data_IF_777292583843
#
_entry.id   IF_777292583843
#
_cell.length_a   1.000
_cell.length_b   1.000
_cell.length_c   1.000
_cell.angle_alpha   90.00
_cell.angle_beta   90.00
_cell.angle_gamma   90.00
#
_symmetry.space_group_name_H-M   'P 1'
#
loop_
_entity.id
_entity.type
_entity.pdbx_description
1 polymer ?
#
# COMPACT_ATOMS: atom_id res chain seq x y z
N UNK A 1 -0.23 17.28 11.03
CA UNK A 1 0.34 18.65 12.04
C UNK A 1 1.32 18.32 11.67
N UNK A 2 1.77 17.73 12.14
CA UNK A 2 3.73 16.76 11.75
C UNK A 2 3.90 16.46 11.12
N UNK A 3 2.98 15.55 10.00
CA UNK A 3 2.82 15.54 8.72
C UNK A 3 3.50 16.28 7.42
N UNK A 4 2.61 17.62 7.87
CA UNK A 4 2.60 18.55 6.85
C UNK A 4 4.37 19.38 7.04
N UNK A 5 4.35 19.54 8.49
CA UNK A 5 5.72 20.40 8.60
C UNK A 5 6.74 19.63 8.23
N UNK A 6 7.22 18.29 8.51
CA UNK A 6 8.05 17.77 7.75
C UNK A 6 7.78 17.47 6.30
N UNK A 7 6.40 17.35 5.79
CA UNK A 7 6.25 17.71 4.45
C UNK A 7 6.70 19.10 3.75
N UNK A 8 6.83 19.84 4.10
CA UNK A 8 6.79 21.26 3.50
C UNK A 8 8.57 21.53 3.90
N UNK A 9 9.11 21.11 5.25
CA UNK A 9 10.22 21.35 5.12
C UNK A 9 11.52 20.72 4.43
N UNK A 10 10.56 19.82 3.34
CA UNK A 10 11.85 18.98 1.85
C UNK A 10 11.65 17.45 2.33
N UNK A 11 12.45 17.29 1.11
CA UNK A 11 12.38 15.49 0.94
C UNK A 11 13.66 15.60 2.07
N UNK A 12 14.33 16.05 2.24
CA UNK A 12 15.50 15.45 3.38
C UNK A 12 15.12 15.39 5.30
N UNK A 13 14.45 16.27 5.06
CA UNK A 13 13.65 16.44 6.84
C UNK A 13 12.44 15.27 6.88
N UNK A 14 12.00 15.43 5.80
CA UNK A 14 10.36 14.12 5.47
C UNK A 14 11.95 12.42 5.75
N UNK A 15 12.67 12.18 5.03
CA UNK A 15 13.24 10.71 4.76
C UNK A 15 13.59 11.04 6.63
N UNK A 16 14.29 12.01 6.63
CA UNK A 16 15.02 11.93 8.56
C UNK A 16 13.44 11.40 9.17
N UNK A 17 12.74 11.82 9.48
CA UNK A 17 11.93 11.67 9.48
C UNK A 17 11.04 10.27 10.27
N UNK A 18 10.93 9.71 8.68
CA UNK A 18 10.56 8.17 8.57
C UNK A 18 11.47 7.54 8.76
N UNK A 19 12.69 7.69 8.85
CA UNK A 19 13.41 6.85 9.34
C UNK A 19 14.02 6.55 10.57
N UNK A 20 13.74 7.52 11.17
CA UNK A 20 13.14 7.58 13.01
C UNK A 20 12.25 6.87 13.17
N UNK A 21 11.07 6.84 12.48
CA UNK A 21 9.70 6.14 13.15
C UNK A 21 9.71 4.71 12.19
N UNK A 22 10.46 4.44 11.10
CA UNK A 22 10.78 2.98 11.17
C UNK A 22 11.77 2.49 12.07
N UNK A 23 12.43 3.24 12.37
CA UNK A 23 13.47 2.28 13.25
C UNK A 23 12.88 2.39 14.97
N UNK A 24 12.01 3.26 15.13
CA UNK A 24 11.06 2.61 16.38
C UNK A 24 9.71 1.59 16.22
N UNK A 25 9.34 1.43 15.12
CA UNK A 25 8.50 0.38 14.48
C UNK A 25 8.89 -0.83 14.40
N UNK A 26 9.95 -0.45 14.18
CA UNK A 26 10.95 -2.24 13.72
C UNK A 26 11.32 -2.30 15.17
N UNK A 27 11.80 -1.63 16.21
CA UNK A 27 12.67 -1.65 17.56
C UNK A 27 11.91 -2.62 17.64
N UNK A 28 10.18 -1.95 18.01
CA UNK A 28 9.67 -2.31 18.77
C UNK A 28 8.96 -3.67 18.77
N UNK A 29 8.56 -4.23 17.35
CA UNK A 29 8.54 -5.35 16.56
C UNK A 29 9.21 -6.38 17.03
N UNK A 30 10.65 -5.98 16.72
CA UNK A 30 11.75 -7.16 16.88
C UNK A 30 11.88 -7.94 18.49
N UNK A 31 11.52 -6.50 19.50
CA UNK A 31 11.03 -7.04 20.76
C UNK A 31 10.35 -7.64 21.45
N UNK A 32 8.90 -7.18 20.67
CA UNK A 32 8.45 -8.24 20.80
C UNK A 32 7.96 -9.71 20.36
N UNK A 33 8.93 -9.77 19.33
CA UNK A 33 8.99 -11.25 18.17
C UNK A 33 10.10 -11.73 19.79
N UNK A 34 11.13 -10.97 19.99
CA UNK A 34 11.83 -11.83 20.76
C UNK A 34 11.06 -12.57 22.03
N UNK A 35 10.45 -12.01 22.50
CA UNK A 35 9.44 -12.11 23.66
C UNK A 35 8.64 -13.40 23.87
N UNK A 36 7.86 -12.97 22.35
CA UNK A 36 6.58 -13.95 22.08
C UNK A 36 7.97 -15.55 21.68
N UNK A 37 9.29 -15.75 20.76
CA UNK A 37 9.53 -16.78 21.22
C UNK A 37 10.30 -17.26 22.59
N UNK A 38 10.52 -16.46 23.29
CA UNK A 38 11.02 -16.77 24.73
C UNK A 38 10.06 -17.67 25.45
N UNK A 39 8.80 -16.92 25.57
CA UNK A 39 8.12 -17.23 25.89
C UNK A 39 6.61 -18.38 25.83
N UNK A 40 6.92 -18.52 24.46
CA UNK A 40 6.77 -19.55 23.35
C UNK A 40 6.17 -20.96 24.20
N UNK A 41 7.22 -22.09 24.62
CA UNK A 41 6.70 -22.99 25.40
C UNK A 41 5.79 -23.02 26.45
N UNK A 42 5.44 -22.07 26.61
CA UNK A 42 4.47 -21.94 28.06
C UNK A 42 3.30 -21.22 27.17
N UNK A 43 3.03 -20.64 26.43
CA UNK A 43 1.89 -19.93 25.60
C UNK A 43 1.92 -20.53 24.02
N UNK A 44 2.04 -21.51 24.04
CA UNK A 44 1.48 -22.15 22.61
C UNK A 44 -0.54 -23.07 22.88
N UNK A 45 -1.07 -21.91 21.90
CA UNK A 45 -2.58 -22.34 22.17
C UNK A 45 -2.99 -22.74 20.47
N UNK A 46 -2.07 -22.84 19.43
CA UNK A 46 -2.33 -23.37 17.95
C UNK A 46 -1.03 -23.94 17.79
N UNK A 47 -0.91 -25.68 17.34
CA UNK A 47 0.19 -26.21 16.97
C UNK A 47 0.23 -25.94 15.67
N UNK A 48 2.02 -25.58 15.44
CA UNK A 48 2.23 -25.30 14.15
C UNK A 48 2.57 -25.94 13.42
N UNK A 49 1.88 -25.74 12.01
CA UNK A 49 1.20 -27.04 10.67
C UNK A 49 2.16 -26.25 9.70
N UNK A 50 2.21 -27.71 9.05
CA UNK A 50 3.34 -26.72 7.73
C UNK A 50 2.78 -26.96 6.46
N UNK A 51 0.99 -26.99 6.80
CA UNK A 51 -0.17 -26.30 5.64
C UNK A 51 -0.67 -25.22 6.00
N UNK A 52 0.31 -24.32 7.70
CA UNK A 52 0.51 -22.80 7.01
C UNK A 52 0.87 -22.33 5.95
N UNK A 53 1.93 -22.84 5.21
CA UNK A 53 2.83 -22.32 4.78
C UNK A 53 2.73 -22.52 3.05
N UNK A 54 1.71 -23.69 3.16
CA UNK A 54 1.44 -24.39 1.96
C UNK A 54 -0.18 -24.42 1.67
N UNK A 55 -0.24 -23.23 1.03
CA UNK A 55 -2.07 -22.84 0.62
C UNK A 55 -2.88 -23.46 -0.36
N UNK A 56 -2.01 -24.43 -0.99
CA UNK A 56 -3.01 -25.44 -1.85
C UNK A 56 -4.00 -26.20 -1.21
N UNK A 57 -4.07 -26.62 -0.12
CA UNK A 57 -5.05 -27.55 0.01
C UNK A 57 -5.98 -26.21 0.76
N UNK A 58 -5.57 -25.21 0.82
CA UNK A 58 -7.34 -23.95 0.92
C UNK A 58 -7.50 -23.13 -0.06
N UNK A 59 -6.89 -23.19 -0.93
CA UNK A 59 -7.19 -23.20 -2.67
C UNK A 59 -8.11 -24.80 -2.97
N UNK A 60 -8.02 -25.58 -3.15
CA UNK A 60 -8.59 -27.11 -3.16
C UNK A 60 -9.84 -26.93 -2.28
N UNK A 61 -9.92 -26.89 -1.30
CA UNK A 61 -11.37 -26.64 -0.63
C UNK A 61 -12.35 -25.85 -0.78
N UNK A 62 -11.35 -24.35 -0.29
CA UNK A 62 -12.34 -23.57 -0.76
C UNK A 62 -12.14 -21.91 -1.16
N UNK A 63 -11.99 -22.48 -2.53
CA UNK A 63 -10.94 -21.45 -3.72
C UNK A 63 -11.74 -20.28 -3.49
N UNK A 64 -13.06 -20.09 -3.20
CA UNK A 64 -13.46 -18.89 -2.90
C UNK A 64 -13.42 -17.73 -1.69
N UNK A 65 -12.91 -18.57 -1.03
CA UNK A 65 -12.31 -17.79 0.44
C UNK A 65 -10.94 -18.01 0.01
N UNK A 66 -10.76 -18.58 0.18
CA UNK A 66 -8.93 -18.08 -0.69
C UNK A 66 -8.76 -16.84 -1.47
N UNK A 67 -9.87 -16.84 -2.51
CA UNK A 67 -9.92 -15.44 -3.66
C UNK A 67 -9.85 -14.45 -2.37
N UNK A 68 -10.91 -14.21 -2.24
CA UNK A 68 -11.47 -13.32 -0.89
C UNK A 68 -10.15 -12.85 -0.08
N UNK A 69 -9.17 -13.40 0.22
CA UNK A 69 -8.17 -12.92 0.95
C UNK A 69 -6.75 -11.93 0.04
N UNK A 70 -7.16 -11.83 -1.20
CA UNK A 70 -5.91 -11.62 -2.06
C UNK A 70 -6.49 -10.23 -2.10
N UNK A 71 -7.83 -9.31 -2.05
CA UNK A 71 -7.59 -7.72 -2.00
C UNK A 71 -6.90 -7.44 -0.72
N UNK A 72 -7.18 -7.68 0.63
CA UNK A 72 -6.39 -7.79 1.97
C UNK A 72 -5.18 -8.15 1.96
N UNK A 73 -4.42 -9.13 1.08
CA UNK A 73 -3.10 -9.27 0.68
C UNK A 73 -2.33 -7.76 -0.04
N UNK A 74 -2.81 -7.66 -1.01
CA UNK A 74 -2.92 -6.58 -1.61
C UNK A 74 -2.50 -5.14 -1.02
N UNK A 75 -4.04 -4.70 -0.21
CA UNK A 75 -3.72 -3.48 0.62
C UNK A 75 -2.52 -3.72 1.77
N UNK A 76 -2.19 -4.80 2.39
CA UNK A 76 -1.41 -4.93 3.10
C UNK A 76 0.37 -5.28 2.82
N UNK A 77 0.03 -5.16 1.31
CA UNK A 77 1.97 -5.24 0.60
C UNK A 77 1.91 -4.14 -0.21
N UNK A 78 0.89 -3.06 -0.23
CA UNK A 78 1.10 -2.06 -1.02
C UNK A 78 2.54 -1.30 -0.13
N UNK A 79 2.83 -0.04 -1.04
CA UNK A 79 3.90 0.60 -0.64
C UNK A 79 5.17 0.36 -1.20
N UNK A 80 5.82 -0.54 -1.71
CA UNK A 80 6.91 -0.56 -2.14
C UNK A 80 7.37 0.01 -3.21
N UNK A 81 6.45 -0.01 -4.24
CA UNK A 81 6.77 1.24 -5.13
C UNK A 81 6.82 2.73 -5.57
N UNK A 82 6.51 2.76 -4.22
CA UNK A 82 6.14 4.34 -3.59
C UNK A 82 7.58 5.17 -3.97
N UNK A 83 8.73 4.30 -3.77
CA UNK A 83 9.86 4.81 -3.98
C UNK A 83 10.20 5.67 -5.53
N UNK A 84 9.35 5.05 -6.27
CA UNK A 84 9.19 5.51 -7.63
C UNK A 84 9.13 6.96 -7.80
N UNK A 85 7.95 7.20 -7.01
CA UNK A 85 7.23 9.01 -7.74
C UNK A 85 8.28 9.67 -6.93
N UNK A 86 8.73 9.54 -6.32
CA UNK A 86 9.61 10.13 -5.67
C UNK A 86 11.54 9.89 -6.10
N UNK A 87 11.14 9.42 -7.26
CA UNK A 87 12.58 9.30 -7.79
C UNK A 87 13.62 10.43 -8.23
N UNK A 88 12.98 11.21 -8.85
CA UNK A 88 13.61 12.31 -9.38
C UNK A 88 14.37 13.04 -7.56
N UNK A 89 13.76 13.00 -6.39
CA UNK A 89 14.66 13.35 -5.59
C UNK A 89 15.75 12.31 -4.91
N UNK A 90 15.39 11.08 -4.98
CA UNK A 90 16.86 10.12 -4.94
C UNK A 90 17.88 10.83 -5.00
N UNK A 91 19.05 10.34 -4.69
CA UNK A 91 20.37 10.25 -4.50
C UNK A 91 21.07 9.46 -6.07
N UNK A 92 19.92 8.05 -6.10
CA UNK A 92 20.46 7.46 -7.66
C UNK A 92 19.21 7.29 -8.11
N UNK A 93 18.64 8.18 -8.73
CA UNK A 93 17.45 7.85 -9.72
C UNK A 93 17.18 6.76 -10.52
N UNK A 94 18.35 6.52 -11.29
CA UNK A 94 17.95 5.49 -11.60
C UNK A 94 17.90 4.03 -11.37
N UNK A 95 18.68 3.68 -10.09
CA UNK A 95 18.78 2.16 -9.57
C UNK A 95 17.76 1.87 -8.18
N UNK A 96 17.87 2.84 -7.07
CA UNK A 96 17.39 3.55 -5.99
C UNK A 96 15.61 2.76 -5.86
N UNK A 97 15.22 3.64 -6.85
CA UNK A 97 13.91 3.48 -6.57
C UNK A 97 12.78 1.56 -6.95
N UNK A 98 13.71 1.20 -8.00
CA UNK A 98 13.77 -0.14 -8.05
C UNK A 98 13.83 -1.04 -6.73
N UNK A 99 15.31 -1.09 -6.61
CA UNK A 99 15.95 -1.62 -5.79
C UNK A 99 15.44 -1.56 -4.47
N UNK A 100 15.28 -0.50 -4.02
CA UNK A 100 14.73 -0.42 -2.75
C UNK A 100 13.42 -0.73 -2.33
N UNK A 101 12.56 -0.71 -3.50
CA UNK A 101 11.25 -0.46 -3.52
C UNK A 101 10.93 -2.29 -3.24
N UNK A 102 11.38 -3.45 -3.64
CA UNK A 102 11.89 -4.48 -3.88
C UNK A 102 12.34 -5.04 -2.77
N UNK A 103 13.38 -4.83 -2.43
CA UNK A 103 14.18 -4.75 -0.79
C UNK A 103 13.04 -4.52 0.63
N UNK A 104 12.25 -3.64 0.45
CA UNK A 104 11.36 -3.24 1.61
C UNK A 104 10.20 -4.23 1.22
N UNK A 105 9.78 -4.61 0.37
CA UNK A 105 8.75 -5.61 0.14
C UNK A 105 9.26 -6.87 0.46
N UNK A 106 10.93 -7.33 0.28
CA UNK A 106 11.32 -9.02 0.91
C UNK A 106 10.93 -8.65 2.69
N UNK A 107 11.55 -7.47 2.53
CA UNK A 107 11.63 -7.55 4.34
C UNK A 107 10.43 -6.91 5.22
N UNK A 108 9.27 -6.45 4.47
CA UNK A 108 7.84 -6.16 4.98
C UNK A 108 7.16 -7.88 5.12
N UNK A 109 7.49 -8.55 3.99
CA UNK A 109 7.38 -10.21 3.51
C UNK A 109 7.67 -10.81 4.54
N UNK A 110 8.90 -11.13 5.00
CA UNK A 110 9.72 -11.45 6.14
C UNK A 110 9.02 -11.41 7.65
N UNK A 111 8.67 -9.57 7.73
CA UNK A 111 8.29 -9.30 8.82
C UNK A 111 6.70 -9.90 9.41
N UNK A 112 5.95 -9.85 8.55
CA UNK A 112 4.52 -10.59 8.65
C UNK A 112 4.78 -11.96 8.47
N UNK A 113 5.41 -12.70 7.59
CA UNK A 113 5.62 -14.83 7.92
C UNK A 113 6.13 -14.37 9.49
N UNK A 114 6.75 -13.80 10.02
CA UNK A 114 7.45 -13.85 11.33
C UNK A 114 6.24 -13.94 12.30
N UNK A 115 6.00 -12.92 12.47
CA UNK A 115 4.67 -12.08 13.06
C UNK A 115 3.74 -12.66 13.10
N UNK A 116 2.73 -12.79 11.52
CA UNK A 116 1.76 -13.39 11.79
C UNK A 116 2.12 -15.24 12.35
N UNK A 117 2.89 -15.92 12.15
CA UNK A 117 2.95 -17.29 13.01
C UNK A 117 3.58 -16.96 13.89
N UNK A 118 3.79 -16.49 14.73
CA UNK A 118 3.77 -16.21 16.34
C UNK A 118 2.47 -15.90 16.61
N UNK A 119 1.28 -14.98 16.18
CA UNK A 119 -0.17 -14.68 16.55
C UNK A 119 -0.77 -15.73 16.68
N UNK A 120 -0.87 -16.67 15.40
CA UNK A 120 -1.72 -17.72 15.01
C UNK A 120 -1.09 -18.78 16.12
N UNK A 121 0.44 -18.94 16.00
CA UNK A 121 0.49 -19.85 17.38
C UNK A 121 0.36 -19.75 18.61
N UNK A 122 0.19 -18.34 19.50
CA UNK A 122 0.26 -17.59 21.08
C UNK A 122 -1.32 -17.65 21.03
N UNK A 123 -2.24 -16.89 20.38
CA UNK A 123 -3.37 -16.49 20.05
C UNK A 123 -4.48 -17.26 19.73
N UNK A 124 -5.70 -17.51 20.32
CA UNK A 124 -6.79 -17.61 19.81
C UNK A 124 -7.33 -17.38 19.05
N UNK A 125 -7.85 -17.87 17.40
CA UNK A 125 -8.50 -17.50 16.21
C UNK A 125 -8.84 -16.60 16.14
N UNK A 126 -9.98 -16.73 16.95
CA UNK A 126 -11.68 -16.63 17.32
C UNK A 126 -11.27 -14.80 18.00
N UNK A 127 -10.23 -15.18 18.98
CA UNK A 127 -9.99 -14.01 19.28
C UNK A 127 -9.19 -12.46 18.15
N UNK A 128 -8.16 -12.83 17.69
CA UNK A 128 -7.60 -12.40 16.91
C UNK A 128 -8.72 -11.81 15.33
N UNK A 129 -9.69 -12.69 14.82
CA UNK A 129 -10.66 -12.43 13.86
C UNK A 129 -11.48 -11.49 14.24
N UNK A 130 -12.15 -11.36 15.17
CA UNK A 130 -12.86 -10.47 15.96
C UNK A 130 -11.75 -9.34 16.51
N UNK A 131 -11.01 -8.89 16.39
CA UNK A 131 -10.36 -7.90 17.06
C UNK A 131 -10.39 -6.79 15.74
N UNK A 132 -10.22 -5.30 15.94
CA UNK A 132 -10.14 -4.25 15.12
C UNK A 132 -8.24 -4.04 14.76
N UNK A 133 -8.11 -4.28 16.02
CA UNK A 133 -6.51 -4.33 16.18
C UNK A 133 -5.67 -5.49 16.43
N UNK A 134 -5.69 -6.78 15.86
CA UNK A 134 -4.82 -8.37 16.07
C UNK A 134 -3.68 -7.73 16.74
N UNK A 135 -3.00 -6.79 15.90
CA UNK A 135 -1.22 -7.12 16.25
C UNK A 135 -1.19 -6.03 17.95
N UNK A 136 -2.11 -5.30 18.12
CA UNK A 136 -2.31 -5.00 19.56
C UNK A 136 -3.09 -5.69 20.47
N UNK A 137 -3.60 -6.67 19.76
CA UNK A 137 -4.49 -7.94 20.76
C UNK A 137 -3.78 -9.07 21.03
N UNK A 138 -2.70 -9.26 20.14
CA UNK A 138 -1.69 -10.23 20.81
C UNK A 138 -0.77 -10.08 21.41
N UNK A 139 -0.48 -8.92 21.27
CA UNK A 139 0.38 -7.78 21.90
C UNK A 139 -0.05 -7.92 23.52
N UNK A 140 -1.28 -7.96 23.59
CA UNK A 140 -1.88 -7.82 25.22
C UNK A 140 -2.25 -9.30 25.32
N UNK A 141 -1.98 -10.28 24.62
CA UNK A 141 -2.45 -11.60 25.22
C UNK A 141 -0.87 -12.09 25.92
N UNK A 142 0.02 -11.84 25.21
CA UNK A 142 1.34 -12.22 25.45
C UNK A 142 1.62 -11.66 26.89
N UNK A 143 1.36 -10.41 27.19
CA UNK A 143 2.28 -9.19 27.81
C UNK A 143 1.27 -8.18 28.18
N UNK A 144 0.24 -8.67 28.74
CA UNK A 144 -0.49 -7.31 28.98
C UNK A 144 -0.10 -6.31 29.69
N UNK A 145 1.04 -6.16 30.46
CA UNK A 145 1.55 -4.80 31.16
C UNK A 145 2.65 -4.00 30.42
N UNK A 146 2.36 -4.34 29.12
CA UNK A 146 3.52 -3.81 28.28
C UNK A 146 2.72 -3.53 26.61
N UNK A 147 1.66 -4.02 26.58
CA UNK A 147 1.01 -3.93 25.52
C UNK A 147 0.79 -2.26 24.83
N UNK A 148 0.87 -1.16 25.48
CA UNK A 148 0.33 0.13 25.07
C UNK A 148 2.24 0.68 24.26
N UNK A 149 3.38 -0.84 24.45
CA UNK A 149 4.15 -0.26 23.55
C UNK A 149 4.49 -0.72 22.13
N UNK A 150 3.48 -1.89 22.11
CA UNK A 150 2.60 -1.71 20.76
C UNK A 150 2.05 -0.86 20.18
N UNK A 151 0.91 -0.67 20.56
CA UNK A 151 -0.41 0.70 20.29
C UNK A 151 0.86 1.92 19.69
N UNK A 152 1.88 2.10 20.73
CA UNK A 152 3.05 3.35 20.19
C UNK A 152 3.48 3.28 18.79
N UNK A 153 4.16 1.66 18.73
CA UNK A 153 4.19 1.66 17.16
C UNK A 153 3.21 1.36 15.91
N UNK A 154 1.80 1.15 16.10
CA UNK A 154 1.01 1.37 15.54
C UNK A 154 0.61 2.32 15.39
N UNK A 155 0.45 3.74 16.03
CA UNK A 155 0.16 4.75 15.92
C UNK A 155 1.59 5.71 14.93
N UNK A 156 2.51 4.85 15.72
CA UNK A 156 3.30 5.64 14.84
C UNK A 156 4.02 5.34 13.07
N UNK A 157 3.17 4.13 13.06
CA UNK A 157 3.62 3.46 11.72
C UNK A 157 2.01 3.54 10.88
N UNK A 158 1.20 3.87 11.84
CA UNK A 158 -0.35 4.72 10.66
C UNK A 158 0.38 5.98 10.15
N UNK A 159 0.71 6.91 10.85
CA UNK A 159 1.05 7.89 10.90
C UNK A 159 2.05 8.39 9.77
N UNK A 160 3.22 7.55 9.86
CA UNK A 160 4.17 7.89 8.58
C UNK A 160 3.61 6.96 7.53
N UNK A 161 2.58 6.08 7.70
CA UNK A 161 2.12 5.95 6.09
C UNK A 161 1.20 6.67 5.54
N UNK A 162 0.35 7.80 6.55
CA UNK A 162 -0.33 8.72 6.20
C UNK A 162 0.49 10.01 5.55
N UNK A 163 1.52 10.27 6.28
CA UNK A 163 2.25 11.35 5.16
C UNK A 163 2.95 10.90 3.83
N UNK A 164 3.59 10.09 3.93
CA UNK A 164 4.17 8.85 2.93
C UNK A 164 3.29 9.19 1.70
N UNK A 165 2.25 8.54 1.86
CA UNK A 165 1.51 8.84 0.76
C UNK A 165 0.56 10.00 0.08
N UNK A 166 0.62 11.11 1.14
CA UNK A 166 0.52 12.23 0.81
C UNK A 166 1.60 13.33 0.00
N UNK A 167 3.07 12.61 0.85
CA UNK A 167 3.89 12.92 -0.39
C UNK A 167 4.68 12.15 -1.42
N UNK A 168 4.01 11.28 -1.76
CA UNK A 168 3.95 10.67 -3.25
C UNK A 168 2.94 10.72 -4.44
N UNK A 169 1.76 11.39 -3.48
CA UNK A 169 0.74 12.25 -3.90
C UNK A 169 0.39 13.39 -4.71
N UNK A 170 1.22 14.14 -4.16
CA UNK A 170 1.87 15.36 -4.22
C UNK A 170 2.60 15.59 -5.76
N UNK A 171 3.39 14.51 -5.76
CA UNK A 171 4.57 14.36 -6.65
C UNK A 171 3.56 13.78 -8.03
N UNK A 172 2.84 12.83 -7.87
CA UNK A 172 1.68 12.25 -8.42
C UNK A 172 1.05 13.70 -9.46
N UNK A 173 0.74 14.09 -9.00
CA UNK A 173 -0.26 15.69 -9.42
C UNK A 173 0.49 16.36 -9.75
N UNK A 174 2.01 16.61 -9.29
CA UNK A 174 2.42 17.90 -9.59
C UNK A 174 3.28 16.96 -11.43
N UNK A 175 3.49 15.73 -11.81
CA UNK A 175 4.08 15.22 -13.25
C UNK A 175 2.56 14.83 -13.82
N UNK A 176 1.40 14.85 -13.21
CA UNK A 176 0.27 15.03 -14.27
C UNK A 176 -0.22 16.15 -14.46
N UNK A 177 0.28 16.93 -13.93
CA UNK A 177 -0.24 19.02 -14.24
C UNK A 177 1.31 18.96 -15.41
N UNK A 178 2.31 18.41 -14.88
CA UNK A 178 3.36 18.69 -16.01
C UNK A 178 2.82 18.34 -17.37
N UNK A 179 2.60 16.98 -17.55
CA UNK A 179 2.33 16.54 -18.45
C UNK A 179 0.43 17.39 -19.05
N UNK A 180 0.25 18.43 -18.75
CA UNK A 180 -1.30 18.87 -18.52
C UNK A 180 -2.31 18.03 -18.52
N UNK A 181 -2.24 16.71 -18.16
CA UNK A 181 -3.44 15.93 -17.49
C UNK A 181 -4.44 16.03 -16.11
N UNK A 182 -3.85 17.38 -15.48
CA UNK A 182 -3.99 17.90 -14.59
C UNK A 182 -4.15 19.73 -14.40
N UNK A 183 -4.58 20.61 -13.94
CA UNK A 183 -4.60 21.82 -14.24
C UNK A 183 -3.36 22.43 -13.47
N UNK A 184 -2.98 23.30 -14.44
CA UNK A 184 -1.26 24.08 -14.45
C UNK A 184 -1.21 24.45 -12.98
N UNK A 185 -1.93 24.97 -12.16
CA UNK A 185 -1.65 25.25 -10.67
C UNK A 185 -1.11 24.24 -9.84
N UNK A 186 -1.53 22.63 -10.41
CA UNK A 186 -1.02 21.63 -9.45
C UNK A 186 0.58 21.45 -9.94
N UNK A 187 1.02 22.00 -10.97
CA UNK A 187 2.17 21.96 -11.86
C UNK A 187 3.41 22.88 -10.94
N UNK A 188 2.80 23.61 -9.97
CA UNK A 188 3.88 24.59 -9.24
C UNK A 188 4.92 24.32 -8.57
N UNK A 189 5.95 24.41 -8.57
CA UNK A 189 7.17 24.28 -7.55
C UNK A 189 7.38 25.54 -6.52
N UNK A 190 7.77 25.63 -5.21
CA UNK A 190 7.97 25.93 -4.33
C UNK A 190 9.73 26.42 -5.10
N UNK A 191 10.23 27.65 -4.70
CA UNK A 191 11.91 28.57 -5.51
C UNK A 191 12.48 27.66 -4.34
N UNK A 192 12.24 27.85 -3.10
CA UNK A 192 12.76 27.57 -1.91
C UNK A 192 13.18 26.53 -1.67
N UNK A 193 12.23 25.47 -1.84
CA UNK A 193 12.73 23.98 -1.14
C UNK A 193 12.18 23.22 -2.02
N UNK A 194 11.84 23.73 -3.62
CA UNK A 194 12.15 22.60 -4.83
C UNK A 194 10.97 21.53 -4.37
N UNK A 195 9.58 21.54 -4.00
CA UNK A 195 8.58 20.88 -3.79
C UNK A 195 7.48 21.45 -4.14
N UNK A 196 6.29 20.79 -4.70
CA UNK A 196 5.01 21.05 -4.60
C UNK A 196 4.21 21.10 -3.43
N UNK A 197 4.61 22.31 -2.93
CA UNK A 197 3.99 22.26 -1.12
C UNK A 197 2.36 23.02 -1.48
N UNK A 198 1.74 23.31 -2.72
CA UNK A 198 0.58 23.50 -2.94
C UNK A 198 -0.04 22.76 -3.32
N UNK A 199 0.38 21.22 -3.76
CA UNK A 199 -0.31 20.12 -3.51
C UNK A 199 -0.21 19.06 -2.64
N UNK A 200 0.73 18.95 -1.61
CA UNK A 200 0.52 18.76 -0.45
C UNK A 200 -0.30 19.97 0.35
N UNK A 201 -0.35 20.50 0.64
CA UNK A 201 -1.56 21.49 1.84
C UNK A 201 -2.94 21.18 1.11
N UNK A 202 -2.95 20.72 -0.18
CA UNK A 202 -4.46 21.04 -0.89
C UNK A 202 -5.23 19.66 -0.45
N UNK A 203 -4.52 18.14 -0.61
CA UNK A 203 -4.40 16.76 -0.39
C UNK A 203 -4.94 16.94 1.04
N UNK A 204 -3.75 17.70 2.15
CA UNK A 204 -4.14 17.31 3.55
C UNK A 204 -5.18 17.80 3.90
N UNK A 205 -5.59 19.35 3.18
CA UNK A 205 -6.72 19.89 3.87
C UNK A 205 -8.30 19.13 3.28
N UNK A 206 -8.03 18.62 2.14
CA UNK A 206 -9.45 17.40 1.82
C UNK A 206 -9.35 16.41 2.94
N UNK A 207 -8.06 15.63 2.90
CA UNK A 207 -8.31 14.71 3.75
C UNK A 207 -8.85 14.67 5.50
N UNK A 208 -8.36 15.86 5.81
CA UNK A 208 -8.54 16.40 7.26
C UNK A 208 -9.91 16.78 6.72
N UNK A 209 -10.66 17.52 5.86
CA UNK A 209 -11.43 17.77 5.69
C UNK A 209 -12.57 16.89 6.13
N UNK A 210 -12.38 15.49 5.28
CA UNK A 210 -13.11 14.34 5.25
C UNK A 210 -13.34 13.69 6.42
N UNK A 211 -12.05 13.94 7.19
CA UNK A 211 -11.86 12.86 8.59
C UNK A 211 -12.90 14.10 9.46
N UNK A 212 -12.92 14.91 9.31
CA UNK A 212 -13.41 15.85 10.03
C UNK A 212 -15.03 15.62 9.84
N UNK A 213 -15.87 15.85 8.89
CA UNK A 213 -16.95 15.07 8.78
C UNK A 213 -17.27 13.68 9.04
N UNK A 214 -16.47 12.90 8.57
CA UNK A 214 -16.51 11.58 9.20
C UNK A 214 -17.23 11.30 10.77
N UNK A 215 -16.56 12.56 11.90
CA UNK A 215 -16.99 12.45 13.17
C UNK A 215 -18.52 12.36 12.88
N UNK A 216 -19.01 13.26 12.46
CA UNK A 216 -20.43 14.16 12.52
C UNK A 216 -21.74 13.68 11.46
N UNK A 217 -20.74 12.83 10.60
CA UNK A 217 -21.64 12.15 9.61
C UNK A 217 -21.41 10.70 8.95
N UNK A 218 -22.23 9.80 10.24
CA UNK A 218 -22.32 8.32 9.67
C UNK A 218 -22.02 7.90 8.05
N UNK A 219 -23.27 8.23 7.80
CA UNK A 219 -23.23 7.90 6.31
C UNK A 219 -22.04 7.86 5.91
N UNK A 220 -21.10 8.96 5.54
CA UNK A 220 -19.91 8.98 4.99
C UNK A 220 -19.00 8.69 5.59
N UNK A 221 -18.75 7.87 7.09
CA UNK A 221 -17.90 6.80 7.49
C UNK A 221 -18.42 5.38 6.94
N UNK A 222 -19.20 5.02 7.11
CA UNK A 222 -19.82 4.07 6.26
C UNK A 222 -19.41 3.54 4.69
N UNK A 223 -18.99 4.64 3.93
CA UNK A 223 -18.97 4.97 2.53
C UNK A 223 -17.49 4.50 2.83
N UNK A 224 -16.76 5.39 3.60
CA UNK A 224 -14.75 5.27 3.16
C UNK A 224 -14.86 3.63 3.96
N UNK A 225 -15.46 3.26 5.02
CA UNK A 225 -15.28 1.87 5.41
C UNK A 225 -15.56 0.77 4.26
N UNK A 226 -16.20 1.17 3.80
CA UNK A 226 -16.64 0.54 2.43
C UNK A 226 -15.59 0.47 1.44
N UNK A 227 -14.88 1.50 1.09
CA UNK A 227 -13.99 2.58 0.19
C UNK A 227 -12.70 1.73 0.60
N UNK A 228 -12.31 1.20 1.58
CA UNK A 228 -11.33 0.84 2.71
C UNK A 228 -11.41 -0.65 2.49
N UNK A 229 -12.49 -1.34 2.83
CA UNK A 229 -12.30 -2.81 2.67
C UNK A 229 -12.80 -3.30 0.73
N UNK A 230 -12.53 -2.06 0.20
CA UNK A 230 -12.28 -2.71 -1.55
C UNK A 230 -11.20 -1.80 -2.24
N UNK A 231 -10.28 -1.55 -1.34
CA UNK A 231 -8.89 -0.51 -1.87
C UNK A 231 -8.21 -1.22 -2.53
N UNK A 232 -8.15 -2.69 -1.70
CA UNK A 232 -6.89 -3.83 -2.66
C UNK A 232 -7.56 -4.08 -4.08
N UNK A 233 -8.40 -3.99 -4.63
CA UNK A 233 -8.86 -4.28 -6.15
C UNK A 233 -8.42 -3.25 -6.69
N UNK A 234 -8.30 -1.50 -6.12
CA UNK A 234 -7.93 -0.38 -6.96
C UNK A 234 -6.24 -0.80 -7.27
N UNK A 235 -5.64 -1.32 -6.16
CA UNK A 235 -4.50 -1.80 -6.32
C UNK A 235 -4.21 -2.89 -7.20
N UNK A 236 -5.12 -3.92 -7.20
CA UNK A 236 -4.86 -4.73 -8.24
C UNK A 236 -4.89 -4.28 -9.71
N UNK A 237 -5.71 -3.32 -9.88
CA UNK A 237 -6.44 -3.07 -11.42
C UNK A 237 -4.78 -2.12 -11.50
N UNK A 238 -4.49 -1.12 -9.87
CA UNK A 238 -2.85 -0.08 -10.77
C UNK A 238 -1.91 -1.04 -11.27
N UNK A 239 -1.59 -1.88 -10.46
CA UNK A 239 -0.77 -3.29 -10.82
C UNK A 239 -0.65 -3.85 -12.07
N UNK A 240 -1.99 -4.26 -12.21
CA UNK A 240 -2.31 -5.04 -13.42
C UNK A 240 -2.37 -4.39 -14.54
N UNK A 241 -2.57 -3.23 -14.53
CA UNK A 241 -2.34 -1.88 -15.63
C UNK A 241 -1.10 -1.57 -15.90
N UNK A 242 -0.45 -1.73 -14.75
CA UNK A 242 1.38 -1.65 -14.83
C UNK A 242 2.04 -2.80 -15.89
N UNK A 243 1.83 -3.88 -15.23
CA UNK A 243 1.75 -5.57 -16.24
C UNK A 243 1.60 -5.00 -17.42
N UNK A 244 0.39 -4.67 -18.00
CA UNK A 244 0.14 -4.49 -19.25
C UNK A 244 0.68 -3.44 -19.71
N UNK A 245 0.90 -2.43 -19.43
CA UNK A 245 2.30 -1.30 -19.54
C UNK A 245 3.82 -1.75 -19.55
N UNK A 246 4.28 -2.82 -18.95
CA UNK A 246 5.19 -4.17 -19.39
C UNK A 246 4.87 -4.57 -20.50
N UNK A 247 4.41 -5.42 -20.76
CA UNK A 247 3.93 -6.13 -21.68
C UNK A 247 3.87 -5.32 -22.98
N UNK A 248 3.88 -4.48 -23.57
CA UNK A 248 3.66 -3.32 -24.28
C UNK A 248 4.58 -2.89 -24.55
N UNK A 249 5.81 -2.33 -23.60
CA UNK A 249 7.09 -1.99 -23.38
C UNK A 249 7.88 -2.82 -23.98
N UNK A 250 8.15 -3.92 -23.14
CA UNK A 250 8.79 -5.26 -23.54
C UNK A 250 8.78 -5.68 -24.63
N UNK A 251 7.22 -6.15 -25.28
CA UNK A 251 7.21 -6.35 -26.66
C UNK A 251 7.54 -5.87 -27.65
N UNK A 252 7.74 -4.62 -27.40
CA UNK A 252 8.04 -3.52 -28.94
C UNK A 252 9.49 -3.06 -28.47
N UNK A 253 10.14 -2.69 -27.27
CA UNK A 253 11.79 -2.63 -27.69
C UNK A 253 12.37 -3.78 -27.98
N UNK A 254 13.62 -2.99 -28.72
CA UNK A 254 14.41 -4.38 -29.15
C UNK A 254 15.79 -4.43 -28.67
N UNK A 255 15.99 -3.19 -27.79
CA UNK A 255 17.58 -3.59 -27.04
C UNK A 255 17.09 -3.44 -25.38
N UNK A 256 16.76 -4.48 -24.88
CA UNK A 256 16.40 -4.34 -23.18
C UNK A 256 16.75 -5.46 -23.22
N UNK A 257 18.07 -5.15 -22.03
CA UNK A 257 18.75 -6.52 -21.45
C UNK A 257 17.93 -7.03 -20.67
N UNK A 258 17.66 -8.82 -20.70
CA UNK A 258 16.81 -9.38 -20.09
C UNK A 258 15.41 -9.56 -20.44
N UNK A 259 14.98 -8.83 -21.63
CA UNK A 259 13.89 -8.72 -22.48
C UNK A 259 12.59 -9.47 -22.21
N UNK A 260 12.97 -10.96 -22.42
CA UNK A 260 12.25 -12.47 -22.60
C UNK A 260 11.99 -12.94 -20.58
N UNK A 261 12.80 -12.49 -19.73
CA UNK A 261 12.40 -12.10 -18.27
C UNK A 261 11.40 -11.05 -18.05
N UNK A 262 11.62 -9.81 -18.37
CA UNK A 262 10.61 -8.71 -17.56
C UNK A 262 9.18 -9.11 -18.24
N UNK A 263 9.35 -9.17 -19.90
CA UNK A 263 7.62 -10.04 -20.88
C UNK A 263 7.34 -11.18 -19.96
N UNK A 264 7.96 -12.08 -19.70
CA UNK A 264 7.58 -13.33 -18.42
C UNK A 264 7.01 -12.85 -17.71
N UNK A 265 7.47 -11.88 -16.79
CA UNK A 265 7.33 -11.45 -15.23
C UNK A 265 5.54 -10.74 -15.33
N UNK A 266 6.23 -9.76 -16.44
CA UNK A 266 4.69 -9.17 -16.69
C UNK A 266 3.42 -9.59 -17.31
N UNK A 267 3.75 -10.58 -18.01
CA UNK A 267 2.35 -11.54 -18.42
C UNK A 267 1.74 -12.60 -16.98
N UNK A 268 2.99 -12.42 -15.84
CA UNK A 268 2.47 -13.55 -15.13
C UNK A 268 2.04 -12.55 -14.59
N UNK A 269 2.49 -11.76 -13.96
CA UNK A 269 1.74 -10.80 -12.69
C UNK A 269 0.25 -9.74 -13.42
N UNK A 270 0.08 -9.70 -14.79
CA UNK A 270 -1.24 -9.82 -15.80
C UNK A 270 -2.15 -10.46 -15.13
N UNK A 271 -1.74 -11.95 -15.87
CA UNK A 271 -2.69 -12.77 -16.06
C UNK A 271 -2.97 -13.02 -14.45
N UNK A 272 -2.23 -12.88 -13.13
CA UNK A 272 -2.92 -13.40 -11.75
C UNK A 272 -3.81 -12.03 -11.37
N UNK A 273 -3.20 -10.45 -11.76
CA UNK A 273 -4.32 -9.93 -11.23
C UNK A 273 -5.45 -9.46 -11.74
N UNK A 274 -4.94 -10.42 -13.24
CA UNK A 274 -6.39 -10.00 -13.80
C UNK A 274 -7.89 -11.25 -13.37
N UNK A 275 -6.98 -12.25 -13.48
CA UNK A 275 -7.57 -13.56 -12.69
C UNK A 275 -8.16 -12.92 -11.37
N UNK A 276 -7.61 -12.59 -9.87
CA UNK A 276 -7.71 -12.24 -9.09
C UNK A 276 -9.34 -10.96 -9.32
N UNK A 277 -9.08 -10.01 -10.01
CA UNK A 277 -10.20 -8.97 -10.31
C UNK A 277 -11.41 -9.59 -10.94
N UNK A 278 -11.27 -10.77 -12.00
CA UNK A 278 -12.57 -11.15 -12.24
C UNK A 278 -12.93 -12.32 -11.40
N UNK A 279 -12.28 -12.30 -10.54
CA UNK A 279 -13.40 -13.79 -9.18
C UNK A 279 -13.64 -12.86 -7.97
N UNK A 280 -12.85 -11.20 -7.78
CA UNK A 280 -13.77 -10.49 -7.11
C UNK A 280 -14.90 -10.17 -7.57
N UNK A 281 -14.97 -9.81 -8.77
CA UNK A 281 -16.19 -9.31 -9.56
C UNK A 281 -17.48 -10.04 -9.62
N UNK A 282 -16.79 -11.20 -9.64
CA UNK A 282 -17.55 -12.49 -9.44
C UNK A 282 -18.07 -12.67 -7.94
N UNK A 283 -17.49 -12.59 -7.30
CA UNK A 283 -18.08 -12.56 -5.90
C UNK A 283 -18.88 -11.52 -5.11
N UNK A 284 -19.10 -10.45 -5.94
CA UNK A 284 -19.68 -8.69 -4.98
C UNK A 284 -19.70 -8.36 -6.61
N UNK A 285 -21.10 -7.73 -7.11
CA UNK A 285 -21.37 -6.88 -7.24
C UNK A 285 -21.22 -5.21 -7.41
N UNK A 286 -20.94 -4.62 -6.37
CA UNK A 286 -20.39 -3.60 -5.82
C UNK A 286 -19.28 -3.47 -6.56
N UNK A 287 -18.13 -4.15 -6.90
CA UNK A 287 -17.01 -4.57 -7.54
C UNK A 287 -17.24 -3.70 -8.63
N UNK A 288 -18.05 -4.69 -9.56
CA UNK A 288 -18.52 -3.76 -10.66
C UNK A 288 -18.72 -2.08 -10.78
N UNK A 289 -19.14 -1.90 -9.99
CA UNK A 289 -19.63 -0.70 -9.89
C UNK A 289 -18.40 0.37 -9.84
N UNK A 290 -17.55 -0.48 -9.05
CA UNK A 290 -15.79 0.57 -8.89
C UNK A 290 -15.27 0.33 -10.15
N UNK A 291 -14.67 -0.94 -10.86
CA UNK A 291 -14.31 -0.78 -11.94
C UNK A 291 -14.79 0.11 -12.89
N UNK A 292 -16.14 0.34 -13.00
CA UNK A 292 -16.86 1.46 -14.04
C UNK A 292 -16.48 2.79 -13.26
N UNK A 293 -16.27 2.87 -11.99
CA UNK A 293 -15.79 4.32 -11.56
C UNK A 293 -14.55 4.72 -11.88
N UNK A 294 -13.77 3.88 -11.50
CA UNK A 294 -12.59 4.08 -12.08
C UNK A 294 -12.04 4.47 -13.71
N UNK A 295 -12.54 3.43 -14.40
CA UNK A 295 -12.25 3.46 -15.72
C UNK A 295 -12.56 4.54 -16.26
N UNK A 296 -13.94 5.61 -16.20
CA UNK A 296 -14.31 6.44 -16.43
C UNK A 296 -13.54 7.89 -16.39
N UNK A 297 -12.69 8.60 -15.65
CA UNK A 297 -12.00 9.32 -15.10
C UNK A 297 -11.07 9.77 -16.20
N UNK A 298 -10.73 8.26 -16.73
CA UNK A 298 -9.27 7.66 -17.52
C UNK A 298 -9.27 7.95 -18.47
N UNK A 299 -10.33 7.47 -19.05
CA UNK A 299 -11.17 7.48 -20.52
C UNK A 299 -11.41 8.98 -20.58
N UNK A 300 -12.48 9.49 -19.72
CA UNK A 300 -12.32 11.34 -19.99
C UNK A 300 -11.17 11.57 -20.39
N UNK A 301 -10.14 11.57 -19.64
CA UNK A 301 -8.70 12.43 -19.67
C UNK A 301 -8.26 11.84 -20.98
N UNK A 302 -8.42 10.67 -21.51
CA UNK A 302 -7.80 9.88 -22.39
C UNK A 302 -8.46 10.80 -23.74
N UNK A 303 -9.58 11.08 -23.81
CA UNK A 303 -10.36 11.65 -24.94
C UNK A 303 -9.76 13.07 -25.28
N UNK A 304 -10.09 13.55 -23.56
CA UNK A 304 -9.69 15.26 -23.61
C UNK A 304 -8.39 15.64 -24.18
N UNK A 305 -7.37 14.68 -23.96
CA UNK A 305 -6.23 15.00 -24.50
C UNK A 305 -6.14 14.54 -25.83
N UNK A 306 -6.28 13.33 -26.52
CA UNK A 306 -6.54 12.91 -28.02
C UNK A 306 -6.69 14.33 -28.59
N UNK A 307 -7.56 15.39 -28.35
CA UNK A 307 -8.11 16.17 -29.16
C UNK A 307 -7.07 17.15 -29.22
N UNK A 308 -6.04 17.22 -28.55
CA UNK A 308 -4.78 18.08 -28.11
C UNK A 308 -3.32 17.51 -29.23
N UNK A 309 -3.05 16.08 -29.60
CA UNK A 309 -2.45 15.52 -30.20
C UNK A 309 -2.46 15.43 -31.74
N UNK A 310 -3.92 15.54 -32.22
CA UNK A 310 -3.88 16.27 -33.39
C UNK A 310 -2.77 17.70 -34.19
N UNK A 311 -1.60 17.45 -34.49
CA UNK A 311 -1.10 18.75 -34.55
C UNK A 311 -2.01 19.17 -35.98
N UNK A 312 -2.34 20.22 -35.89
CA UNK A 312 -1.77 21.48 -36.74
C UNK A 312 -0.92 21.50 -37.85
#
# INVERSE_FOLDING_TARGET
LITLVASIMGARPTARLTEIFLVLELSIIAVFIIIAIYFLPGHTVNTVSPGWFIGFGALLKNPYKFMLAFPIIATIMDGWEIDSYASEESFNREKWPGTTGIIGLIAVFAIYLVTMTLMDIETPISLLSASLDPLATWSHYIIPQYSFVMDIAVIASTASSLWLTTYILSRAWYAMSREHLLPRQFGYINKTRKSPYANLIIIMIAAESINAVMLFVPSIESFFAQLLSISGIFLMMEFGIDSLTGIYLYSHRKNVNMKHIYLSISIFSFTGFFVMIMFGIITNTLFIILVIILIIPGILIMFKNNQKIIPD
#
